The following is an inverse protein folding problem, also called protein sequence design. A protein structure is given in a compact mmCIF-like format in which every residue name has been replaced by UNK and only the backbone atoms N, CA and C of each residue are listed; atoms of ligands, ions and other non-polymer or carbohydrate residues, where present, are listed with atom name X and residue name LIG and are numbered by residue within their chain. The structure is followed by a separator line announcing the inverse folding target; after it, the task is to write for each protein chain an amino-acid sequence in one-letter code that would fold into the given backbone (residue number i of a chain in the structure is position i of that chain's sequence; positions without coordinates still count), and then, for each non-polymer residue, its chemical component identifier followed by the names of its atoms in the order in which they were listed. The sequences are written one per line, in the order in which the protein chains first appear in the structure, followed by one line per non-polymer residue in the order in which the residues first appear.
data_IF_251777727463
#
_entry.id   IF_251777727463
#
_cell.length_a   1.000
_cell.length_b   1.000
_cell.length_c   1.000
_cell.angle_alpha   90.00
_cell.angle_beta   90.00
_cell.angle_gamma   90.00
#
_symmetry.space_group_name_H-M   'P 1'
#
loop_
_entity.id
_entity.type
_entity.pdbx_description
1 polymer ?
#
# COMPACT_ATOMS: atom_id res chain seq x y z
N UNK A 1 3.48 -15.66 12.14
CA UNK A 1 4.28 -14.42 10.81
C UNK A 1 2.93 -13.83 10.45
N UNK A 2 3.32 -12.57 9.89
CA UNK A 2 1.62 -11.54 9.72
C UNK A 2 2.16 -11.03 8.25
N UNK A 3 0.53 -10.46 7.33
CA UNK A 3 1.08 -9.86 6.62
C UNK A 3 0.83 -8.74 6.35
N UNK A 4 1.97 -8.04 4.97
CA UNK A 4 2.04 -6.74 5.12
C UNK A 4 1.31 -6.55 3.62
N UNK A 5 0.28 -5.80 3.56
CA UNK A 5 -0.04 -5.57 2.29
C UNK A 5 -0.13 -4.85 1.48
N UNK A 6 0.22 -4.74 0.06
CA UNK A 6 0.25 -3.97 -0.85
C UNK A 6 -0.20 -3.09 -1.38
N UNK A 7 0.25 -1.98 -2.06
CA UNK A 7 -1.40 -0.92 -2.74
C UNK A 7 -1.57 -1.82 -3.86
N UNK A 8 -1.28 -2.79 -4.68
CA UNK A 8 -1.54 -3.84 -5.55
C UNK A 8 -2.68 -4.45 -5.62
N UNK A 9 -2.80 -4.76 -4.36
CA UNK A 9 -4.00 -5.92 -3.54
C UNK A 9 -5.41 -4.69 -3.72
N UNK A 10 -4.53 -3.90 -2.83
CA UNK A 10 -6.05 -2.83 -2.46
C UNK A 10 -6.20 -2.33 -3.85
N UNK A 11 -5.94 -1.69 -5.40
CA UNK A 11 -5.90 -1.45 -6.13
C UNK A 11 -7.07 -2.58 -7.28
N UNK A 12 -6.45 -3.77 -7.07
CA UNK A 12 -6.70 -4.81 -7.61
C UNK A 12 -8.57 -5.07 -7.11
N UNK A 13 -8.23 -4.96 -5.45
CA UNK A 13 -10.07 -4.55 -4.97
C UNK A 13 -10.72 -4.10 -5.53
N UNK A 14 -10.61 -2.93 -5.11
CA UNK A 14 -11.26 -1.04 -5.82
C UNK A 14 -11.58 -1.59 -7.08
N UNK A 15 -10.70 -2.11 -8.28
CA UNK A 15 -10.89 -2.79 -9.34
C UNK A 15 -12.02 -4.05 -9.90
N UNK A 16 -12.52 -4.88 -8.59
CA UNK A 16 -13.14 -5.44 -8.71
C UNK A 16 -12.88 -7.19 -9.67
N UNK A 17 -11.24 -7.13 -9.47
CA UNK A 17 -10.32 -7.89 -10.26
C UNK A 17 -10.04 -9.33 -9.33
N UNK A 18 -10.05 -8.27 -7.75
CA UNK A 18 -9.83 -9.36 -6.29
C UNK A 18 -10.98 -9.16 -5.03
N UNK A 19 -11.09 -10.29 -4.70
CA UNK A 19 -12.48 -9.54 -3.34
C UNK A 19 -11.11 -10.10 -2.46
N UNK A 20 -10.77 -9.00 -1.81
CA UNK A 20 -9.76 -8.84 -0.61
C UNK A 20 -9.84 -9.71 0.39
N UNK A 21 -11.17 -9.03 1.11
CA UNK A 21 -12.28 -9.86 2.27
C UNK A 21 -12.31 -10.97 2.40
N UNK A 22 -12.71 -11.66 0.90
CA UNK A 22 -12.81 -13.32 0.55
C UNK A 22 -11.60 -13.95 0.67
N UNK A 23 -10.43 -13.35 -0.19
CA UNK A 23 -9.24 -13.81 0.12
C UNK A 23 -8.19 -13.49 1.13
N UNK A 24 -8.51 -12.71 2.19
CA UNK A 24 -8.05 -13.09 3.61
C UNK A 24 -8.93 -14.20 4.61
N UNK A 25 -9.93 -14.38 4.13
CA UNK A 25 -10.89 -15.35 4.95
C UNK A 25 -10.69 -16.34 4.46
N UNK A 26 -9.98 -16.82 3.34
CA UNK A 26 -9.61 -18.18 2.40
C UNK A 26 -7.99 -18.63 3.61
N UNK A 27 -7.68 -17.67 3.62
CA UNK A 27 -6.34 -17.99 4.73
C UNK A 27 -6.56 -18.17 6.49
N UNK A 28 -5.45 -19.16 6.60
CA UNK A 28 -5.28 -19.15 8.15
C UNK A 28 -5.38 -17.50 8.86
N UNK A 29 -5.96 -17.68 9.78
CA UNK A 29 -6.10 -16.23 10.49
C UNK A 29 -4.84 -15.52 10.78
N UNK A 30 -4.07 -14.70 10.68
CA UNK A 30 -2.89 -13.87 10.53
C UNK A 30 -2.98 -12.57 11.09
N UNK A 31 -2.24 -11.81 11.68
CA UNK A 31 -2.04 -10.66 11.93
C UNK A 31 -1.80 -9.45 10.13
N UNK A 32 -3.07 -8.87 9.97
CA UNK A 32 -2.97 -7.84 8.47
C UNK A 32 -2.44 -6.37 9.26
N UNK A 33 -1.87 -5.82 8.22
CA UNK A 33 -1.26 -4.69 8.48
C UNK A 33 -0.73 -3.88 6.84
N UNK A 34 -0.67 -2.55 6.85
CA UNK A 34 -0.94 -1.97 5.71
C UNK A 34 0.59 -0.81 5.83
N UNK A 35 1.54 -0.69 4.96
CA UNK A 35 2.79 0.32 5.23
C UNK A 35 1.91 1.80 5.36
N UNK A 36 2.21 2.82 5.67
CA UNK A 36 1.84 4.00 5.69
C UNK A 36 2.30 4.58 4.59
N UNK A 37 3.01 4.14 3.70
CA UNK A 37 3.80 4.50 2.44
C UNK A 37 2.19 4.35 1.54
N UNK A 38 1.70 2.78 1.53
CA UNK A 38 0.90 2.59 0.76
C UNK A 38 -0.44 3.62 0.72
N UNK A 39 -0.88 3.41 2.16
CA UNK A 39 -1.70 4.75 2.69
C UNK A 39 -1.74 5.68 1.37
N UNK A 40 -0.56 6.38 1.74
CA UNK A 40 -0.11 7.60 1.45
C UNK A 40 -0.59 7.74 -0.35
N UNK A 41 -0.08 6.64 -1.23
CA UNK A 41 0.16 6.12 -2.56
C UNK A 41 -1.53 5.97 -2.74
N UNK A 42 -2.03 5.17 -1.78
CA UNK A 42 -3.90 5.25 -2.29
C UNK A 42 -4.57 6.94 -2.20
N UNK A 43 -4.04 7.56 -1.29
CA UNK A 43 -4.77 8.49 -1.03
C UNK A 43 -4.04 9.65 -1.82
N UNK A 44 -2.62 9.95 -2.37
CA UNK A 44 -2.05 10.72 -3.59
C UNK A 44 -3.21 10.07 -5.11
N UNK A 45 -3.21 8.70 -5.30
CA UNK A 45 -3.86 8.51 -6.53
C UNK A 45 -5.98 9.07 -6.01
N UNK A 46 -6.12 9.55 -5.24
CA UNK A 46 -7.69 10.49 -5.15
C UNK A 46 -7.63 11.69 -5.21
N UNK A 47 -6.41 12.32 -4.78
CA UNK A 47 -6.22 13.76 -4.95
C UNK A 47 -6.17 14.04 -6.64
N UNK A 48 -5.42 13.24 -6.92
CA UNK A 48 -5.08 13.65 -8.73
C UNK A 48 -6.25 12.74 -9.76
N UNK A 49 -7.02 12.61 -9.19
CA UNK A 49 -8.47 11.98 -9.96
C UNK A 49 -9.25 13.19 -10.20
N UNK A 50 -9.64 13.31 -11.64
CA UNK A 50 -10.29 14.43 -12.03
C UNK A 50 -11.52 14.13 -11.86
N UNK A 51 -12.12 13.26 -12.10
CA UNK A 51 -13.86 13.13 -11.80
C UNK A 51 -14.10 12.69 -10.44
N UNK A 52 -14.69 13.54 -10.40
CA UNK A 52 -15.11 13.98 -8.76
C UNK A 52 -16.14 12.94 -8.21
N UNK A 53 -16.74 12.30 -8.99
CA UNK A 53 -17.90 11.13 -8.50
C UNK A 53 -16.88 9.98 -8.21
N UNK A 54 -15.57 9.67 -9.13
CA UNK A 54 -14.63 8.12 -8.75
C UNK A 54 -13.93 8.58 -7.59
N UNK A 55 -13.41 10.01 -7.56
CA UNK A 55 -12.44 10.09 -6.37
C UNK A 55 -13.70 10.37 -5.26
N UNK A 56 -14.60 10.59 -4.99
CA UNK A 56 -15.39 10.46 -3.37
C UNK A 56 -15.76 9.06 -3.57
N UNK A 57 -15.94 8.01 -4.30
CA UNK A 57 -16.17 6.74 -4.01
C UNK A 57 -14.71 5.82 -4.00
N UNK A 58 -14.01 6.16 -4.35
CA UNK A 58 -12.30 5.65 -3.89
C UNK A 58 -12.50 5.85 -2.20
N UNK A 59 -12.30 7.37 -2.11
CA UNK A 59 -12.19 7.78 -0.92
C UNK A 59 -12.88 7.14 0.08
N UNK A 60 -14.14 7.07 0.12
CA UNK A 60 -15.31 6.09 0.77
C UNK A 60 -14.76 5.36 0.86
N UNK A 61 -14.90 4.00 0.07
CA UNK A 61 -14.06 2.69 0.19
C UNK A 61 -12.73 2.73 0.76
N UNK A 62 -11.60 3.57 0.81
CA UNK A 62 -10.27 3.46 1.42
C UNK A 62 -10.86 3.84 3.06
N UNK A 63 -11.49 4.81 3.27
CA UNK A 63 -11.67 4.65 4.69
C UNK A 63 -12.50 3.74 5.17
N UNK A 64 -12.98 3.13 4.76
CA UNK A 64 -14.06 1.99 4.94
C UNK A 64 -13.40 0.97 5.02
N UNK A 65 -12.45 0.29 4.20
CA UNK A 65 -11.17 -0.77 4.17
C UNK A 65 -10.41 -0.44 5.38
N UNK A 66 -9.31 0.74 5.51
CA UNK A 66 -8.62 1.18 6.59
C UNK A 66 -8.88 1.34 7.78
N UNK A 67 -10.29 1.41 8.06
CA UNK A 67 -11.12 1.41 9.99
C UNK A 67 -10.65 -0.01 10.66
N UNK A 68 -9.86 -1.38 9.73
CA UNK A 68 -9.79 -2.35 10.10
C UNK A 68 -8.57 -2.22 10.02
N UNK A 69 -7.40 -1.75 9.64
CA UNK A 69 -5.98 -2.42 9.17
C UNK A 69 -5.40 -1.75 10.22
N UNK A 70 -4.33 -2.36 10.68
CA UNK A 70 -3.21 -1.40 11.27
C UNK A 70 -2.48 -0.53 10.17
N UNK A 71 -2.32 0.06 10.59
CA UNK A 71 -0.67 0.57 9.81
C UNK A 71 0.47 0.70 10.50
N UNK A 72 0.97 -0.01 9.84
CA UNK A 72 2.44 0.92 10.17
C UNK A 72 3.21 2.00 9.64
N UNK A 73 4.18 2.61 10.76
CA UNK A 73 4.49 3.88 10.67
C UNK A 73 5.45 3.67 9.79
N UNK A 74 6.07 4.69 8.76
CA UNK A 74 7.51 4.91 8.67
C UNK A 74 8.20 5.84 10.11
N UNK A 75 8.79 5.12 10.14
CA UNK A 75 10.13 5.72 12.00
C UNK A 75 11.69 5.69 11.06
N UNK A 76 12.28 5.99 12.32
CA UNK A 76 13.80 6.55 11.93
C UNK A 76 13.95 4.88 11.38
N UNK A 77 14.26 3.71 11.88
CA UNK A 77 14.25 2.48 12.34
C UNK A 77 14.11 1.75 10.57
N UNK A 78 13.17 1.95 10.31
CA UNK A 78 12.52 1.44 8.77
C UNK A 78 13.30 2.29 8.19
N UNK A 79 13.35 3.64 7.86
CA UNK A 79 14.12 4.70 7.14
C UNK A 79 15.85 4.12 7.06
N UNK A 80 16.50 3.71 8.09
CA UNK A 80 17.81 3.02 7.83
C UNK A 80 17.39 1.72 6.96
N UNK A 81 16.79 0.96 7.45
CA UNK A 81 16.58 -0.66 6.43
C UNK A 81 15.85 -0.17 5.03
N UNK A 82 15.21 1.01 4.86
CA UNK A 82 15.08 1.17 3.52
C UNK A 82 16.07 1.46 2.86
N UNK A 83 17.00 2.52 3.74
CA UNK A 83 17.97 2.96 2.30
C UNK A 83 19.10 2.20 2.17
N UNK A 84 19.26 0.73 3.15
CA UNK A 84 19.87 0.06 3.28
C UNK A 84 20.03 -0.63 1.79
N UNK A 85 18.72 -0.98 2.04
CA UNK A 85 17.67 -1.81 0.78
C UNK A 85 17.81 -1.21 -0.58
N UNK A 86 18.11 0.06 -0.58
CA UNK A 86 18.17 0.84 -2.17
C UNK A 86 19.36 1.20 -2.47
N UNK A 87 20.74 1.33 -0.92
CA UNK A 87 21.80 1.10 -1.65
C UNK A 87 22.39 -0.16 -2.17
N UNK A 88 21.88 -1.53 -1.91
CA UNK A 88 22.24 -2.77 -2.29
C UNK A 88 21.74 -2.81 -3.34
N UNK A 89 20.06 -2.60 -3.62
CA UNK A 89 19.23 -2.40 -4.96
C UNK A 89 20.10 -1.73 -6.26
N UNK A 90 20.82 -0.61 -5.74
CA UNK A 90 21.14 0.63 -6.79
C UNK A 90 22.53 -0.40 -7.07
N UNK A 91 23.37 -0.75 -5.97
CA UNK A 91 24.56 -1.57 -6.32
C UNK A 91 24.71 -2.71 -7.33
N UNK A 92 23.51 -3.37 -7.69
CA UNK A 92 23.01 -4.83 -8.21
C UNK A 92 22.56 -3.78 -9.46
N UNK A 93 22.15 -3.07 -9.92
CA UNK A 93 20.95 -2.32 -10.85
C UNK A 93 21.79 -1.08 -11.30
N UNK A 94 23.13 -1.03 -12.39
CA UNK A 94 24.08 0.10 -12.57
C UNK A 94 23.74 1.54 -13.06
N UNK A 95 23.58 2.55 -12.38
CA UNK A 95 23.28 3.96 -12.54
C UNK A 95 21.85 4.13 -13.47
N UNK A 96 21.03 4.19 -12.14
CA UNK A 96 19.90 5.19 -12.08
C UNK A 96 19.91 6.47 -11.97
N UNK A 97 21.23 7.22 -12.98
CA UNK A 97 21.88 8.28 -12.60
C UNK A 97 20.57 9.80 -12.82
N UNK A 98 20.25 9.91 -12.05
CA UNK A 98 19.01 11.63 -11.64
C UNK A 98 20.55 12.18 -12.57
N UNK A 99 19.95 12.03 -13.78
CA UNK A 99 20.64 13.53 -14.68
C UNK A 99 19.32 14.75 -14.49
#
# INVERSE_FOLDING_TARGET
MGLILDSSLFIADEREQLNLSSWLRSRPPEPVAVSAITLAELWFGIEVETDATRARRRRRWLEKTFRRLEIVPLDDALARVHARLWAELASMGGDFKTS
#
